data_IF_029903320965
#
_entry.id   IF_029903320965
#
_cell.length_a   1.000
_cell.length_b   1.000
_cell.length_c   1.000
_cell.angle_alpha   90.00
_cell.angle_beta   90.00
_cell.angle_gamma   90.00
#
_symmetry.space_group_name_H-M   'P 1'
#
loop_
_entity.id
_entity.type
_entity.pdbx_description
1 polymer ?
#
# COMPACT_ATOMS: atom_id res chain seq x y z
N UNK A 1 13.12 -2.75 -3.20
CA UNK A 1 13.14 -4.18 -2.49
C UNK A 1 13.78 -5.08 -2.83
N UNK A 2 12.77 -6.36 -3.18
CA UNK A 2 13.36 -7.37 -3.95
C UNK A 2 14.40 -7.06 -4.63
N UNK A 3 14.73 -6.10 -5.38
CA UNK A 3 16.47 -5.86 -6.70
C UNK A 3 17.44 -6.14 -5.66
N UNK A 4 17.40 -5.34 -4.08
CA UNK A 4 18.17 -5.28 -3.23
C UNK A 4 18.62 -6.36 -2.74
N UNK A 5 17.68 -7.44 -2.70
CA UNK A 5 17.82 -8.81 -2.40
C UNK A 5 18.98 -9.32 -3.51
N UNK A 6 18.68 -9.27 -4.55
CA UNK A 6 19.16 -9.81 -5.90
C UNK A 6 20.47 -9.32 -6.04
N UNK A 7 21.18 -7.79 -5.85
CA UNK A 7 21.70 -7.38 -6.10
C UNK A 7 22.40 -6.25 -5.25
N UNK A 8 22.41 -6.34 -3.71
CA UNK A 8 22.95 -5.38 -2.60
C UNK A 8 24.13 -4.84 -3.02
N UNK A 9 24.95 -5.21 -4.07
CA UNK A 9 26.11 -4.18 -4.17
C UNK A 9 26.05 -3.37 -5.13
N UNK A 10 24.61 -3.15 -6.34
CA UNK A 10 24.24 -2.36 -6.91
C UNK A 10 23.20 -1.30 -6.37
N UNK A 11 23.19 -1.14 -4.82
CA UNK A 11 21.81 -0.07 -4.14
C UNK A 11 22.73 -0.31 -2.59
N UNK A 12 23.28 1.09 -2.96
CA UNK A 12 23.78 1.57 -1.66
C UNK A 12 22.46 2.17 -0.28
N UNK A 13 21.61 2.04 -0.49
CA UNK A 13 20.46 2.44 -0.01
C UNK A 13 19.27 2.31 0.17
N UNK A 14 17.91 1.84 1.05
CA UNK A 14 16.86 1.92 0.18
C UNK A 14 15.94 3.02 1.72
N UNK A 15 15.23 4.33 0.73
CA UNK A 15 14.22 4.85 0.79
C UNK A 15 12.68 4.32 0.95
N UNK A 16 11.57 3.95 1.85
CA UNK A 16 10.57 3.05 2.00
C UNK A 16 9.64 4.45 2.05
N UNK A 17 9.16 4.80 0.65
CA UNK A 17 7.46 5.63 0.81
C UNK A 17 6.29 4.79 0.90
N UNK A 18 5.36 4.89 1.62
CA UNK A 18 4.53 4.19 2.50
C UNK A 18 4.45 2.71 2.13
N UNK A 19 5.43 2.17 2.42
CA UNK A 19 5.61 0.65 2.55
C UNK A 19 4.93 0.18 2.78
N UNK A 20 4.10 -1.47 2.95
CA UNK A 20 3.70 -2.42 3.68
C UNK A 20 4.50 -3.64 3.30
N UNK A 21 5.27 -4.68 3.59
CA UNK A 21 5.21 -5.25 3.60
C UNK A 21 4.10 -6.63 3.27
N UNK A 22 3.02 -6.62 4.32
CA UNK A 22 1.88 -6.91 4.02
C UNK A 22 0.83 -6.12 3.97
N UNK A 23 -0.27 -6.11 3.65
CA UNK A 23 -1.66 -5.85 3.78
C UNK A 23 -2.65 -6.63 4.75
N UNK A 24 -2.78 -7.97 4.33
CA UNK A 24 -3.67 -8.47 4.94
C UNK A 24 -3.20 -8.75 7.06
N UNK A 25 -4.14 -8.85 7.43
CA UNK A 25 -4.78 -8.42 9.04
C UNK A 25 -3.38 -7.69 9.73
N UNK A 26 -2.11 -8.30 10.23
CA UNK A 26 -1.11 -7.03 10.51
C UNK A 26 -1.05 -5.23 9.73
N UNK A 27 -0.93 -5.36 8.40
CA UNK A 27 -1.00 -4.69 7.32
C UNK A 27 -2.30 -3.82 7.28
N UNK A 28 -3.23 -3.99 8.12
CA UNK A 28 -4.37 -2.99 8.42
C UNK A 28 -5.74 -3.66 7.80
N UNK A 29 -5.43 -4.32 6.99
CA UNK A 29 -6.73 -4.91 6.38
C UNK A 29 -7.42 -6.42 6.99
N UNK A 30 -8.27 -7.10 7.05
CA UNK A 30 -9.14 -8.24 7.34
C UNK A 30 -9.58 -8.62 6.03
N UNK A 31 -9.24 -10.41 6.07
CA UNK A 31 -9.60 -10.96 4.84
C UNK A 31 -11.06 -10.38 4.24
N UNK A 32 -12.01 -9.72 5.02
CA UNK A 32 -13.58 -9.46 4.77
C UNK A 32 -13.40 -8.35 4.07
N UNK A 33 -12.56 -7.31 4.08
CA UNK A 33 -12.14 -6.04 3.96
C UNK A 33 -11.54 -6.07 2.57
N UNK A 34 -10.58 -6.93 2.58
CA UNK A 34 -10.07 -7.00 0.92
C UNK A 34 -11.05 -8.15 0.15
N UNK A 35 -11.41 -8.65 0.54
CA UNK A 35 -13.08 -9.45 0.03
C UNK A 35 -14.20 -8.40 -0.80
N UNK A 36 -14.15 -7.50 0.62
CA UNK A 36 -15.08 -6.06 -0.16
C UNK A 36 -14.79 -5.32 -1.35
N UNK A 37 -13.11 -4.98 -1.10
CA UNK A 37 -12.53 -4.17 -1.74
C UNK A 37 -12.26 -5.29 -3.77
N UNK A 38 -12.29 -5.69 -3.24
CA UNK A 38 -12.75 -6.90 -4.82
C UNK A 38 -14.05 -7.03 -5.21
N UNK A 39 -15.06 -7.18 -4.55
CA UNK A 39 -16.82 -7.12 -4.97
C UNK A 39 -16.50 -5.70 -5.20
N UNK A 40 -16.74 -4.40 -4.98
CA UNK A 40 -16.68 -3.11 -4.71
C UNK A 40 -16.23 -3.15 -6.62
N UNK A 41 -14.50 -3.07 -6.86
CA UNK A 41 -14.00 -3.52 -8.09
C UNK A 41 -14.14 -4.19 -9.31
N UNK A 42 -14.81 -4.97 -9.11
CA UNK A 42 -15.66 -5.99 -10.13
C UNK A 42 -16.53 -5.45 -10.67
N UNK A 43 -17.61 -5.52 -9.65
CA UNK A 43 -19.05 -4.44 -9.90
C UNK A 43 -18.97 -3.16 -10.31
N UNK A 44 -18.52 -2.21 -10.06
CA UNK A 44 -17.64 -1.49 -10.79
C UNK A 44 -17.05 -0.45 -10.85
N UNK A 45 -15.71 -1.07 -11.51
CA UNK A 45 -14.34 -0.44 -11.70
C UNK A 45 -14.15 1.14 -11.58
N UNK A 46 -14.73 1.82 -12.71
CA UNK A 46 -15.16 3.76 -12.73
C UNK A 46 -15.48 3.88 -11.17
N UNK A 47 -16.56 3.25 -10.91
CA UNK A 47 -16.97 4.08 -9.36
C UNK A 47 -16.16 3.92 -8.40
N UNK A 48 -15.58 2.79 -8.05
CA UNK A 48 -14.91 2.21 -7.17
C UNK A 48 -13.55 2.89 -7.20
N UNK A 49 -12.74 3.12 -8.49
CA UNK A 49 -11.51 4.11 -8.74
C UNK A 49 -11.81 5.46 -8.21
N UNK A 50 -12.66 6.13 -8.77
CA UNK A 50 -13.28 7.17 -7.86
C UNK A 50 -12.65 7.42 -6.49
N UNK A 51 -14.02 6.92 -6.22
CA UNK A 51 -13.85 6.35 -4.56
C UNK A 51 -12.49 5.92 -3.76
N UNK A 52 -11.98 5.10 -4.34
CA UNK A 52 -10.86 4.77 -4.31
C UNK A 52 -9.77 5.95 -3.90
N UNK A 53 -9.44 6.43 -5.13
CA UNK A 53 -8.23 7.61 -5.53
C UNK A 53 -8.82 8.87 -4.30
N UNK A 54 -9.95 9.09 -4.01
CA UNK A 54 -10.02 10.13 -2.74
C UNK A 54 -9.76 9.70 -1.56
N UNK A 55 -9.88 8.44 -1.32
CA UNK A 55 -9.49 8.02 0.01
C UNK A 55 -7.84 7.47 -0.04
N UNK A 56 -7.01 7.42 -1.12
CA UNK A 56 -5.99 7.19 -0.89
C UNK A 56 -5.01 8.30 -0.74
N UNK A 57 -5.40 8.92 -1.34
CA UNK A 57 -4.65 10.46 -1.54
C UNK A 57 -4.92 11.00 -0.06
N UNK A 58 -6.10 10.93 0.36
CA UNK A 58 -6.54 11.66 1.82
C UNK A 58 -6.18 13.09 1.79
N UNK A 59 -6.11 13.71 0.75
CA UNK A 59 -6.10 15.34 0.44
C UNK A 59 -7.62 15.72 -0.03
N UNK A 60 -8.74 16.03 1.30
CA UNK A 60 -9.45 16.83 0.82
C UNK A 60 -9.58 17.89 0.40
N UNK A 61 -8.53 18.95 0.44
CA UNK A 61 -8.71 20.36 0.46
C UNK A 61 -7.72 20.36 -1.32
N UNK A 62 -7.41 19.15 -1.81
CA UNK A 62 -6.82 19.20 -2.94
C UNK A 62 -7.54 18.08 -3.87
N UNK A 63 -8.73 18.37 -4.22
CA UNK A 63 -9.49 17.75 -5.19
C UNK A 63 -8.63 16.90 -6.53
N UNK A 64 -8.04 18.17 -7.10
CA UNK A 64 -7.46 18.14 -8.35
C UNK A 64 -6.48 16.75 -8.38
N UNK A 65 -5.61 16.39 -6.88
CA UNK A 65 -4.68 15.09 -6.90
C UNK A 65 -5.56 13.89 -7.08
N UNK A 66 -6.58 13.85 -6.78
CA UNK A 66 -7.86 12.49 -6.59
C UNK A 66 -8.00 12.64 -8.04
N UNK A 67 -8.30 13.74 -9.30
CA UNK A 67 -8.32 13.41 -10.52
C UNK A 67 -7.61 13.28 -11.11
N UNK A 68 -6.24 13.81 -10.64
CA UNK A 68 -5.35 12.98 -11.69
C UNK A 68 -4.28 11.83 -11.41
N UNK A 69 -4.55 11.37 -10.08
CA UNK A 69 -4.41 9.97 -9.64
C UNK A 69 -5.78 9.02 -10.36
N UNK A 70 -6.75 9.28 -10.23
CA UNK A 70 -7.32 8.37 -11.38
C UNK A 70 -7.34 8.40 -12.74
N UNK A 71 -7.53 9.87 -13.45
CA UNK A 71 -6.96 9.76 -14.96
C UNK A 71 -5.31 9.03 -15.06
N UNK A 72 -4.50 8.88 -13.94
CA UNK A 72 -3.22 7.95 -14.32
C UNK A 72 -3.83 6.29 -14.73
N UNK A 73 -4.76 5.91 -12.97
CA UNK A 73 -5.15 4.47 -13.50
C UNK A 73 -5.94 4.41 -14.47
N UNK A 74 -6.61 5.38 -15.11
CA UNK A 74 -7.49 5.35 -16.74
C UNK A 74 -6.99 4.91 -17.53
N UNK A 75 -5.80 5.06 -17.74
CA UNK A 75 -4.71 5.06 -18.64
C UNK A 75 -4.79 3.62 -18.96
N UNK A 76 -4.32 2.54 -17.94
CA UNK A 76 -4.46 0.97 -18.23
C UNK A 76 -6.21 0.32 -18.25
N UNK A 77 -5.87 -0.94 -19.03
CA UNK A 77 -7.00 -1.55 -18.89
C UNK A 77 -7.52 -1.98 -17.47
N UNK A 78 -9.02 -1.93 -17.04
CA UNK A 78 -9.37 -2.42 -15.87
C UNK A 78 -8.63 -3.44 -15.70
N UNK A 79 -8.69 -4.63 -15.93
CA UNK A 79 -8.63 -6.53 -15.88
C UNK A 79 -6.80 -6.42 -15.61
N UNK A 80 -5.87 -5.44 -16.29
CA UNK A 80 -4.78 -5.25 -15.63
C UNK A 80 -4.55 -4.73 -14.22
N UNK A 81 -5.59 -3.63 -13.99
CA UNK A 81 -5.37 -2.81 -12.50
C UNK A 81 -6.06 -4.04 -11.50
N UNK A 82 -7.20 -4.47 -11.73
CA UNK A 82 -7.42 -5.06 -11.01
C UNK A 82 -6.42 -6.53 -10.92
N UNK A 83 -5.78 -7.28 -11.57
CA UNK A 83 -4.28 -8.24 -11.30
C UNK A 83 -3.60 -7.48 -10.29
N UNK A 84 -3.01 -6.40 -10.67
CA UNK A 84 -2.07 -5.54 -9.33
C UNK A 84 -2.85 -5.27 -8.72
N UNK A 85 -4.21 -5.11 -8.36
CA UNK A 85 -4.49 -4.68 -6.91
C UNK A 85 -4.91 -6.24 -5.89
N UNK A 86 -4.93 -7.41 -6.87
CA UNK A 86 -5.48 -8.38 -6.14
C UNK A 86 -3.63 -9.32 -5.64
N UNK A 87 -2.79 -8.54 -6.78
CA UNK A 87 -1.10 -8.82 -6.42
C UNK A 87 -0.93 -8.10 -4.57
N UNK A 88 -0.93 -6.67 -5.13
CA UNK A 88 -0.54 -6.22 -3.64
C UNK A 88 -0.92 -6.04 -2.44
N UNK A 89 -2.62 -6.59 -2.82
CA UNK A 89 -3.35 -6.94 -1.53
C UNK A 89 -3.11 -8.56 -0.49
N UNK A 90 -2.54 -9.16 -1.32
CA UNK A 90 -2.08 -10.82 -1.60
C UNK A 90 -0.84 -11.28 -0.96
N UNK A 91 -0.03 -10.59 -1.76
CA UNK A 91 1.51 -10.53 -1.16
C UNK A 91 1.99 -10.25 0.65
N UNK A 92 2.91 -11.54 0.69
CA UNK A 92 3.24 -10.85 1.99
C UNK A 92 5.19 -11.34 1.79
N UNK A 93 5.83 -10.37 1.61
CA UNK A 93 7.01 -9.40 1.89
C UNK A 93 8.02 -10.16 3.28
N UNK A 94 7.33 -10.34 3.80
CA UNK A 94 7.86 -9.98 5.63
C UNK A 94 9.09 -10.57 5.44
N UNK A 95 9.42 -12.14 4.97
CA UNK A 95 10.64 -12.74 5.14
C UNK A 95 11.65 -12.40 3.99
N UNK A 96 11.24 -11.25 2.75
CA UNK A 96 12.40 -10.70 1.98
C UNK A 96 12.74 -9.75 2.98
N UNK A 97 12.01 -8.83 3.56
CA UNK A 97 12.46 -7.49 4.01
C UNK A 97 13.09 -7.30 5.39
N UNK A 98 12.99 -8.85 5.64
CA UNK A 98 14.15 -9.09 7.02
C UNK A 98 15.01 -9.83 6.74
N UNK A 99 15.29 -9.88 5.40
CA UNK A 99 17.02 -10.32 4.70
C UNK A 99 18.11 -8.96 3.98
N UNK A 100 17.27 -7.73 4.43
CA UNK A 100 18.07 -6.66 3.75
C UNK A 100 19.39 -6.27 4.27
N UNK A 101 20.30 -7.07 3.95
CA UNK A 101 21.78 -6.41 4.48
C UNK A 101 21.88 -4.66 4.31
N UNK A 102 21.35 -4.43 3.51
CA UNK A 102 21.32 -2.25 3.50
C UNK A 102 20.54 -1.53 4.15
N UNK A 103 21.40 -0.31 4.35
CA UNK A 103 20.13 0.66 4.79
C UNK A 103 19.29 0.86 4.10
N UNK A 104 18.18 0.57 5.53
CA UNK A 104 16.99 0.97 4.90
C UNK A 104 15.96 1.79 5.53
N UNK A 105 15.59 2.46 5.54
CA UNK A 105 14.47 3.43 5.81
C UNK A 105 13.33 4.02 5.86
N UNK A 106 12.21 4.13 6.31
CA UNK A 106 10.93 4.46 6.17
C UNK A 106 11.37 5.54 6.16
N UNK A 107 10.61 6.78 5.21
CA UNK A 107 10.38 8.14 5.35
C UNK A 107 10.10 8.84 6.25
N UNK A 108 10.30 9.62 6.93
CA UNK A 108 9.88 10.43 8.00
C UNK A 108 9.58 11.04 7.92
N UNK A 109 8.86 11.81 6.77
CA UNK A 109 8.07 13.00 6.03
C UNK A 109 6.74 12.30 5.81
N UNK A 110 6.38 10.78 5.65
CA UNK A 110 5.14 10.09 5.15
C UNK A 110 4.58 9.48 6.42
N UNK A 111 3.56 9.71 7.31
CA UNK A 111 3.28 8.76 7.61
C UNK A 111 2.78 7.63 7.49
N UNK A 112 3.98 6.40 7.83
CA UNK A 112 3.72 4.96 6.76
C UNK A 112 1.61 4.18 7.28
N UNK A 113 0.96 4.99 7.51
CA UNK A 113 -0.31 4.55 7.93
C UNK A 113 -0.96 3.47 6.88
N UNK A 114 -1.81 2.72 6.95
CA UNK A 114 -2.07 1.82 5.78
C UNK A 114 -3.23 2.95 5.77
N UNK A 115 -3.61 2.81 4.19
CA UNK A 115 -4.98 3.37 3.10
C UNK A 115 -6.45 3.31 3.75
N UNK A 116 -6.70 2.24 4.34
CA UNK A 116 -7.56 2.02 5.49
C UNK A 116 -7.84 2.67 6.53
N UNK A 117 -6.74 3.89 6.78
CA UNK A 117 -7.09 4.47 8.22
C UNK A 117 -7.97 5.98 7.49
N UNK A 118 -7.87 6.14 6.42
CA UNK A 118 -8.88 7.21 5.72
C UNK A 118 -10.37 7.27 5.25
N UNK A 119 -10.71 6.11 5.40
CA UNK A 119 -12.17 5.98 4.98
C UNK A 119 -13.02 5.27 6.58
N UNK A 120 -12.72 4.66 6.66
CA UNK A 120 -13.20 4.08 8.16
C UNK A 120 -12.89 4.51 9.63
N UNK A 121 -13.76 5.52 10.28
CA UNK A 121 -13.75 5.88 11.62
C UNK A 121 -14.08 4.82 12.74
N UNK A 122 -13.84 2.86 12.44
CA UNK A 122 -14.15 2.08 13.20
C UNK A 122 -12.71 1.21 13.24
N UNK A 123 -11.81 1.43 12.81
CA UNK A 123 -10.14 0.97 12.62
C UNK A 123 -9.28 1.59 14.16
N UNK A 124 -9.16 0.89 15.22
CA UNK A 124 -9.34 0.74 16.54
C UNK A 124 -7.42 0.94 16.41
N UNK A 125 -7.20 1.82 17.23
CA UNK A 125 -5.48 2.15 17.29
C UNK A 125 -4.82 1.02 17.63
N UNK A 126 -4.07 0.90 16.73
CA UNK A 126 -2.62 -0.45 16.22
C UNK A 126 -1.65 0.58 16.02
N UNK A 127 -0.38 -0.18 16.46
CA UNK A 127 0.97 0.77 16.97
C UNK A 127 1.17 1.19 15.30
N UNK A 128 2.33 2.33 15.23
CA UNK A 128 3.06 3.08 14.14
C UNK A 128 3.55 2.34 13.27
N UNK A 129 3.43 2.10 11.85
CA UNK A 129 3.79 0.80 10.72
C UNK A 129 5.50 1.33 10.91
N UNK A 130 5.75 2.50 11.55
CA UNK A 130 7.14 2.32 11.31
C UNK A 130 8.34 1.35 12.12
N UNK A 131 7.20 1.23 13.77
CA UNK A 131 7.72 0.50 14.50
C UNK A 131 7.85 -1.18 14.14
N UNK A 132 6.88 -1.33 12.51
CA UNK A 132 7.05 -2.33 12.27
C UNK A 132 7.58 -3.18 11.28
N UNK A 133 7.93 -2.36 10.40
CA UNK A 133 9.55 -2.49 9.18
C UNK A 133 10.54 -2.75 10.24
N UNK A 134 11.02 -2.26 11.56
CA UNK A 134 12.07 -2.00 12.24
C UNK A 134 11.67 -3.48 12.97
N UNK A 135 10.46 -4.04 13.69
CA UNK A 135 10.18 -5.47 14.11
C UNK A 135 10.68 -6.44 13.28
N UNK A 136 10.20 -6.31 11.60
CA UNK A 136 10.86 -7.56 10.80
C UNK A 136 11.95 -7.22 10.86
N UNK A 137 12.74 -7.03 11.46
CA UNK A 137 14.41 -7.20 10.94
C UNK A 137 14.38 -7.38 12.65
N UNK A 138 13.91 -8.01 13.23
CA UNK A 138 14.33 -9.32 14.43
C UNK A 138 13.85 -10.54 14.29
#
# INVERSE_FOLDING_TARGET
>A
MLAALQAPQRIAKLVLLGASPRYLNDGGFSKKDIDEIYAAATQSYPDWLASFASTALASPDRPELGRYFTDCLNAYPPERLLTVLCWVLQTDYRREIGQLDIPTHPDPAIPQRPICAAGDRRISAKPNPAQRIAAYRR
#
